data_IF_221582068716
#
_entry.id   IF_221582068716
#
_cell.length_a   1.000
_cell.length_b   1.000
_cell.length_c   1.000
_cell.angle_alpha   90.00
_cell.angle_beta   90.00
_cell.angle_gamma   90.00
#
_symmetry.space_group_name_H-M   'P 1'
#
loop_
_entity.id
_entity.type
_entity.pdbx_description
1 polymer ?
#
# COMPACT_ATOMS: atom_id res chain seq x y z
N UNK A 1 59.38 -17.92 19.12
CA UNK A 1 58.76 -17.60 18.21
C UNK A 1 57.07 -17.96 18.50
N UNK A 2 56.47 -18.39 19.47
CA UNK A 2 55.27 -18.68 20.05
C UNK A 2 54.09 -17.09 20.13
N UNK A 3 55.04 -16.07 20.59
CA UNK A 3 54.24 -14.83 20.53
C UNK A 3 53.80 -13.83 19.19
N UNK A 4 54.41 -14.53 18.44
CA UNK A 4 54.11 -13.66 16.80
C UNK A 4 52.62 -14.68 16.07
N UNK A 5 52.62 -15.69 16.49
CA UNK A 5 51.50 -17.22 15.65
C UNK A 5 50.48 -16.35 16.72
N UNK A 6 50.80 -16.04 17.64
CA UNK A 6 49.24 -16.17 18.52
C UNK A 6 48.70 -14.40 18.41
N UNK A 7 49.71 -13.55 18.45
CA UNK A 7 48.91 -12.13 17.91
C UNK A 7 48.74 -12.54 16.17
N UNK A 8 49.23 -12.99 15.79
CA UNK A 8 48.91 -13.04 14.08
C UNK A 8 47.17 -13.77 14.57
N UNK A 9 46.68 -14.69 14.91
CA UNK A 9 45.57 -15.31 15.39
C UNK A 9 44.74 -14.86 16.34
N UNK A 10 45.20 -13.93 17.33
CA UNK A 10 44.09 -12.71 17.79
C UNK A 10 43.70 -11.66 16.85
N UNK A 11 45.01 -11.08 15.91
CA UNK A 11 44.30 -10.26 14.85
C UNK A 11 43.33 -10.99 13.83
N UNK A 12 43.16 -11.86 13.14
CA UNK A 12 42.25 -12.79 12.80
C UNK A 12 41.03 -13.34 13.42
N UNK A 13 41.04 -13.46 14.25
CA UNK A 13 40.01 -13.79 15.12
C UNK A 13 39.33 -12.10 15.84
N UNK A 14 39.87 -10.96 15.92
CA UNK A 14 39.29 -9.85 15.92
C UNK A 14 38.73 -9.06 14.30
N UNK A 15 39.49 -9.82 13.68
CA UNK A 15 38.74 -9.13 12.34
C UNK A 15 37.42 -10.22 11.59
N UNK A 16 37.58 -11.28 12.23
CA UNK A 16 36.18 -11.63 12.22
C UNK A 16 34.94 -11.63 12.68
N UNK A 17 35.73 -10.94 14.30
CA UNK A 17 34.47 -10.73 15.32
C UNK A 17 33.63 -8.78 14.38
N UNK A 18 34.57 -8.30 14.07
CA UNK A 18 33.97 -7.18 13.14
C UNK A 18 33.09 -7.54 11.88
N UNK A 19 33.41 -8.77 11.60
CA UNK A 19 33.04 -8.97 10.28
C UNK A 19 31.31 -9.29 11.02
N UNK A 20 31.61 -10.07 11.65
CA UNK A 20 30.49 -10.42 12.68
C UNK A 20 29.00 -9.52 13.15
N UNK A 21 29.95 -8.52 14.25
CA UNK A 21 29.07 -7.98 14.02
C UNK A 21 28.44 -6.60 13.42
N UNK A 22 29.24 -6.78 11.95
CA UNK A 22 28.84 -5.67 10.99
C UNK A 22 27.52 -6.65 10.18
N UNK A 23 27.53 -7.87 10.12
CA UNK A 23 26.58 -8.91 9.52
C UNK A 23 25.46 -8.67 9.97
N UNK A 24 25.85 -8.33 12.17
CA UNK A 24 24.37 -8.34 13.04
C UNK A 24 23.80 -7.02 12.67
N UNK A 25 24.31 -6.47 12.53
CA UNK A 25 23.98 -4.89 12.79
C UNK A 25 23.34 -4.61 11.14
N UNK A 26 23.80 -4.70 10.23
CA UNK A 26 23.13 -4.60 8.78
C UNK A 26 22.13 -5.73 8.99
N UNK A 27 21.70 -6.90 9.50
CA UNK A 27 20.60 -7.98 9.20
C UNK A 27 19.81 -7.09 10.50
N UNK A 28 20.00 -6.38 11.39
CA UNK A 28 18.76 -5.39 12.41
C UNK A 28 18.25 -4.14 11.69
N UNK A 29 19.37 -3.59 11.16
CA UNK A 29 18.70 -2.49 10.14
C UNK A 29 17.58 -3.27 9.37
N UNK A 30 17.91 -4.21 8.37
CA UNK A 30 17.27 -4.38 7.29
C UNK A 30 15.50 -5.15 7.99
N UNK A 31 15.64 -5.50 9.37
CA UNK A 31 14.65 -6.10 10.17
C UNK A 31 13.67 -4.94 10.65
N UNK A 32 14.83 -3.56 10.46
CA UNK A 32 13.75 -2.87 10.66
C UNK A 32 13.25 -1.76 9.55
N UNK A 33 13.19 -2.08 8.29
CA UNK A 33 13.19 -1.44 6.83
C UNK A 33 11.91 -2.95 6.92
N UNK A 34 11.84 -3.99 7.24
CA UNK A 34 11.15 -5.02 7.41
C UNK A 34 9.66 -4.61 7.74
N UNK A 35 9.68 -3.97 9.10
CA UNK A 35 8.79 -3.29 10.08
C UNK A 35 8.07 -2.21 9.18
N UNK A 36 8.73 -1.38 8.41
CA UNK A 36 8.38 -0.60 7.81
C UNK A 36 6.89 -1.06 6.58
N UNK A 37 7.91 -1.92 6.01
CA UNK A 37 7.14 -2.41 4.80
C UNK A 37 6.19 -3.10 5.19
N UNK A 38 5.92 -3.84 6.43
CA UNK A 38 4.70 -4.51 6.93
C UNK A 38 3.64 -3.53 7.25
N UNK A 39 4.09 -2.42 7.88
CA UNK A 39 2.72 -1.40 8.03
C UNK A 39 2.62 -1.14 6.72
N UNK A 40 3.05 -0.83 5.95
CA UNK A 40 2.92 0.19 4.54
C UNK A 40 2.15 -1.53 3.74
N UNK A 41 2.20 -2.40 3.94
CA UNK A 41 1.72 -3.31 3.43
C UNK A 41 -0.14 -3.52 4.28
N UNK A 42 -0.35 -3.15 5.29
CA UNK A 42 -1.14 -3.40 6.37
C UNK A 42 -2.07 -1.72 5.88
N UNK A 43 -1.89 -0.73 5.61
CA UNK A 43 -2.38 0.43 4.98
C UNK A 43 -2.83 0.15 3.63
N UNK A 44 -2.01 -0.31 2.58
CA UNK A 44 -2.38 -0.69 1.17
C UNK A 44 -4.11 -1.47 1.55
N UNK A 45 -3.62 -2.45 2.46
CA UNK A 45 -5.14 -3.39 2.36
C UNK A 45 -5.94 -2.65 3.46
N UNK A 46 -6.20 -1.70 4.03
CA UNK A 46 -7.48 -0.71 4.85
C UNK A 46 -7.56 0.32 3.59
N UNK A 47 -6.50 0.67 2.96
CA UNK A 47 -7.26 1.27 1.88
C UNK A 47 -7.79 0.83 0.44
N UNK A 48 -7.40 -0.20 0.36
CA UNK A 48 -8.66 -1.46 -0.71
C UNK A 48 -9.33 -1.75 0.16
N UNK A 49 -9.59 -2.22 1.79
CA UNK A 49 -10.86 -2.46 2.49
C UNK A 49 -12.08 -0.79 2.28
N UNK A 50 -11.41 0.14 2.30
CA UNK A 50 -12.47 1.40 2.44
C UNK A 50 -12.42 1.58 0.77
N UNK A 51 -11.76 1.15 -0.36
CA UNK A 51 -12.30 1.45 -1.66
C UNK A 51 -14.08 0.74 -1.92
N UNK A 52 -14.86 1.89 -2.20
CA UNK A 52 -16.69 1.60 -2.72
C UNK A 52 -15.86 2.05 -3.90
N UNK A 53 -17.31 1.77 -4.85
CA UNK A 53 -17.51 1.60 -6.19
C UNK A 53 -19.05 2.07 -6.42
N UNK A 54 -19.75 2.92 -7.18
CA UNK A 54 -20.95 3.12 -7.46
C UNK A 54 -21.31 2.57 -8.13
N UNK A 55 -22.30 1.20 -8.66
CA UNK A 55 -23.54 0.39 -9.39
C UNK A 55 -24.85 0.67 -9.85
N UNK A 56 -25.14 0.91 -10.31
CA UNK A 56 -26.56 1.38 -11.31
C UNK A 56 -27.36 -0.13 -10.96
N UNK A 57 -28.75 0.32 -10.85
CA UNK A 57 -29.52 -0.53 -10.87
C UNK A 57 -30.40 -0.79 -12.60
N UNK A 58 -30.95 -2.45 -12.66
CA UNK A 58 -30.89 -2.51 -13.92
C UNK A 58 -32.05 -3.71 -13.62
N UNK A 59 -33.19 -3.31 -14.01
CA UNK A 59 -34.39 -4.31 -14.60
C UNK A 59 -33.82 -5.05 -15.54
N UNK A 60 -33.58 -6.52 -15.17
CA UNK A 60 -33.53 -7.76 -16.53
C UNK A 60 -35.00 -8.09 -17.06
N UNK A 61 -34.48 -8.54 -18.13
CA UNK A 61 -36.24 -8.92 -19.26
C UNK A 61 -37.08 -10.17 -18.31
N UNK A 62 -36.27 -10.70 -17.22
CA UNK A 62 -37.27 -11.55 -16.33
C UNK A 62 -38.10 -10.79 -15.57
N UNK A 63 -37.66 -9.94 -15.22
CA UNK A 63 -38.15 -8.56 -13.97
C UNK A 63 -37.62 -8.64 -12.88
N UNK A 64 -36.31 -9.22 -13.05
CA UNK A 64 -35.46 -9.33 -11.53
C UNK A 64 -34.47 -8.13 -11.40
N UNK A 65 -34.50 -7.36 -10.49
CA UNK A 65 -33.59 -6.60 -10.00
C UNK A 65 -32.01 -6.82 -9.83
N UNK A 66 -31.03 -6.78 -10.41
CA UNK A 66 -29.82 -6.68 -10.69
C UNK A 66 -28.67 -5.04 -10.78
N UNK A 67 -27.58 -5.58 -10.07
CA UNK A 67 -26.49 -4.04 -10.22
C UNK A 67 -25.41 -4.77 -10.99
N UNK A 68 -24.90 -3.35 -11.74
CA UNK A 68 -24.22 -3.65 -12.81
C UNK A 68 -23.20 -2.33 -12.08
N UNK A 69 -21.75 -2.53 -12.97
CA UNK A 69 -20.76 -1.77 -12.85
C UNK A 69 -21.11 -0.89 -13.97
N UNK A 70 -20.26 0.53 -13.98
CA UNK A 70 -20.76 1.26 -15.22
C UNK A 70 -19.21 1.36 -15.53
N UNK A 71 -19.18 1.02 -16.96
CA UNK A 71 -17.66 0.65 -17.43
C UNK A 71 -17.11 2.58 -18.14
N UNK A 72 -17.97 3.24 -18.35
CA UNK A 72 -17.80 4.26 -19.11
C UNK A 72 -18.55 5.42 -18.74
N UNK A 73 -18.52 6.82 -19.15
CA UNK A 73 -19.20 7.63 -18.95
C UNK A 73 -20.94 8.00 -19.68
N UNK A 74 -20.62 6.65 -21.06
CA UNK A 74 -21.78 6.81 -21.90
C UNK A 74 -23.05 6.04 -21.04
N UNK A 75 -21.96 4.70 -20.11
CA UNK A 75 -23.45 4.17 -19.48
C UNK A 75 -23.84 4.66 -18.43
N UNK A 76 -23.32 6.33 -17.90
CA UNK A 76 -23.57 6.91 -16.56
C UNK A 76 -24.61 7.59 -17.17
N UNK A 77 -24.56 8.24 -18.57
CA UNK A 77 -25.66 9.01 -19.07
C UNK A 77 -26.82 7.90 -19.84
N UNK A 78 -26.27 7.43 -20.20
CA UNK A 78 -27.63 6.41 -20.73
C UNK A 78 -28.92 5.84 -19.35
N UNK A 79 -28.12 5.99 -18.17
CA UNK A 79 -28.90 5.62 -16.87
C UNK A 79 -29.38 6.41 -16.91
N UNK A 80 -29.62 7.75 -17.67
CA UNK A 80 -30.03 8.99 -16.88
C UNK A 80 -29.68 10.14 -16.19
N UNK A 81 -28.04 9.90 -16.13
CA UNK A 81 -27.27 10.54 -14.87
C UNK A 81 -26.48 11.36 -16.01
N UNK A 82 -26.30 12.51 -15.23
CA UNK A 82 -25.19 13.36 -15.94
C UNK A 82 -24.26 14.04 -14.70
N UNK A 83 -23.20 14.56 -14.63
CA UNK A 83 -22.41 15.57 -13.44
C UNK A 83 -22.46 16.91 -13.76
N UNK A 84 -22.62 17.83 -12.58
CA UNK A 84 -22.43 19.11 -12.57
C UNK A 84 -21.24 19.73 -11.85
N UNK A 85 -20.58 20.07 -12.19
CA UNK A 85 -19.14 20.67 -11.74
C UNK A 85 -19.49 22.35 -12.58
N UNK A 86 -18.46 23.16 -11.35
CA UNK A 86 -19.24 24.82 -11.64
C UNK A 86 -19.85 25.29 -12.56
N UNK A 87 -21.01 24.89 -11.65
CA UNK A 87 -22.31 25.37 -13.10
C UNK A 87 -22.49 25.18 -14.73
N UNK A 88 -21.51 23.79 -14.68
CA UNK A 88 -21.25 23.42 -15.93
C UNK A 88 -22.11 21.82 -15.95
N UNK A 89 -23.27 21.43 -17.01
CA UNK A 89 -23.66 20.02 -16.66
C UNK A 89 -23.09 19.64 -17.80
N UNK A 90 -22.24 18.22 -17.33
CA UNK A 90 -21.37 17.34 -18.30
C UNK A 90 -22.25 16.37 -18.66
N UNK A 91 -23.00 16.43 -19.71
CA UNK A 91 -24.19 15.47 -20.46
C UNK A 91 -23.73 14.19 -21.61
N UNK A 92 -22.77 14.52 -21.60
CA UNK A 92 -21.82 13.29 -22.70
C UNK A 92 -21.84 13.82 -24.10
N UNK A 93 -22.88 14.94 -24.48
CA UNK A 93 -23.21 15.11 -25.46
C UNK A 93 -22.38 16.25 -25.46
N UNK A 94 -22.53 16.95 -25.13
CA UNK A 94 -22.26 18.63 -24.90
C UNK A 94 -20.98 18.87 -24.77
N UNK A 95 -20.87 18.59 -23.27
CA UNK A 95 -19.72 18.81 -22.68
C UNK A 95 -19.70 16.87 -22.18
N UNK A 96 -18.45 16.52 -22.59
CA UNK A 96 -18.02 15.69 -22.22
C UNK A 96 -17.06 14.89 -20.93
N UNK A 97 -16.81 13.50 -20.73
CA UNK A 97 -16.45 13.31 -19.28
C UNK A 97 -14.65 13.82 -19.74
N UNK A 98 -14.30 14.11 -20.52
CA UNK A 98 -12.73 14.71 -20.62
C UNK A 98 -12.40 15.88 -20.56
N UNK A 99 -13.87 16.52 -21.05
CA UNK A 99 -14.01 17.99 -20.74
C UNK A 99 -13.95 18.41 -18.73
N UNK A 100 -14.90 17.91 -18.51
CA UNK A 100 -15.05 17.45 -17.02
C UNK A 100 -14.05 17.29 -16.27
N UNK A 101 -13.00 15.91 -16.48
CA UNK A 101 -11.73 15.71 -16.12
C UNK A 101 -10.61 16.82 -16.14
N UNK A 102 -10.40 17.62 -17.43
CA UNK A 102 -10.22 18.28 -17.36
C UNK A 102 -10.40 19.66 -16.77
N UNK A 103 -11.45 20.21 -16.49
CA UNK A 103 -12.19 21.40 -15.04
C UNK A 103 -11.54 20.86 -13.75
N UNK A 104 -11.92 19.73 -13.79
CA UNK A 104 -11.24 19.24 -12.45
C UNK A 104 -9.71 18.65 -12.16
N UNK A 105 -8.83 19.24 -13.17
CA UNK A 105 -7.33 19.19 -13.54
C UNK A 105 -6.93 17.87 -13.36
N UNK A 106 -7.91 17.04 -13.54
CA UNK A 106 -7.70 14.94 -13.62
C UNK A 106 -6.93 14.77 -14.83
N UNK A 107 -5.29 14.94 -14.76
CA UNK A 107 -4.38 14.22 -15.79
C UNK A 107 -4.05 12.81 -16.08
N UNK A 108 -4.62 11.92 -15.67
CA UNK A 108 -4.72 10.41 -15.42
C UNK A 108 -5.48 9.40 -16.22
N UNK A 109 -4.90 8.23 -17.00
CA UNK A 109 -5.69 7.52 -17.28
C UNK A 109 -5.95 6.62 -16.13
N UNK A 110 -6.89 7.29 -15.48
CA UNK A 110 -8.44 6.62 -13.66
C UNK A 110 -8.90 5.95 -14.55
N UNK A 111 -9.17 4.72 -13.94
CA UNK A 111 -10.30 3.67 -14.35
C UNK A 111 -11.73 4.83 -13.93
N UNK A 112 -12.66 4.50 -14.83
CA UNK A 112 -13.96 5.64 -14.64
C UNK A 112 -14.39 5.57 -13.64
N UNK A 113 -14.85 4.21 -13.18
CA UNK A 113 -15.35 4.11 -11.62
C UNK A 113 -14.71 4.30 -10.84
N UNK A 114 -13.32 4.02 -10.67
CA UNK A 114 -12.56 4.81 -9.61
C UNK A 114 -12.63 6.07 -9.33
N UNK A 115 -12.34 7.26 -10.62
CA UNK A 115 -12.35 8.42 -10.87
C UNK A 115 -14.00 8.71 -10.50
N UNK A 116 -15.28 8.50 -10.86
CA UNK A 116 -16.29 8.89 -10.37
C UNK A 116 -16.78 9.13 -8.99
N UNK A 117 -16.57 7.27 -8.36
CA UNK A 117 -16.52 7.30 -7.02
C UNK A 117 -15.94 8.41 -6.46
N UNK A 118 -14.62 8.94 -6.71
CA UNK A 118 -13.84 9.71 -5.97
C UNK A 118 -13.99 10.98 -6.29
N UNK A 119 -14.76 11.61 -7.37
CA UNK A 119 -15.49 12.76 -7.46
C UNK A 119 -16.59 13.16 -6.73
N UNK A 120 -18.05 11.81 -7.05
CA UNK A 120 -18.72 12.20 -5.67
C UNK A 120 -18.45 12.04 -4.39
N UNK A 121 -17.78 11.06 -4.01
CA UNK A 121 -17.37 11.05 -2.41
C UNK A 121 -16.79 12.48 -2.06
N UNK A 122 -15.71 13.44 -2.96
CA UNK A 122 -15.37 14.16 -2.54
C UNK A 122 -15.92 15.57 -2.33
N UNK A 123 -17.62 15.46 -3.14
CA UNK A 123 -18.50 16.38 -3.22
C UNK A 123 -18.04 17.71 -4.18
N UNK A 124 -17.02 17.40 -4.85
CA UNK A 124 -16.59 18.46 -6.42
C UNK A 124 -17.69 18.15 -7.62
N UNK A 125 -18.35 17.50 -7.42
CA UNK A 125 -19.53 17.07 -8.33
C UNK A 125 -21.37 16.88 -7.70
N UNK A 126 -22.00 17.30 -8.22
CA UNK A 126 -23.44 16.82 -8.21
C UNK A 126 -23.84 16.05 -9.35
N UNK A 127 -24.90 14.88 -8.90
CA UNK A 127 -25.60 14.51 -9.57
C UNK A 127 -26.74 14.65 -10.20
N UNK A 128 -26.97 14.97 -11.57
CA UNK A 128 -28.42 15.69 -12.09
C UNK A 128 -29.32 14.29 -12.83
N UNK A 129 -30.38 14.36 -13.17
CA UNK A 129 -31.31 13.44 -13.57
C UNK A 129 -31.84 14.12 -14.75
N UNK A 130 -32.22 13.06 -15.41
CA UNK A 130 -33.33 13.58 -16.95
C UNK A 130 -34.37 14.20 -16.50
N UNK A 131 -34.65 14.92 -16.68
CA UNK A 131 -36.43 15.57 -16.95
C UNK A 131 -37.47 14.09 -17.12
N UNK A 132 -38.54 14.37 -16.59
CA UNK A 132 -39.15 12.95 -16.63
C UNK A 132 -40.31 13.22 -17.46
N UNK A 133 -40.01 14.28 -18.08
CA UNK A 133 -41.36 14.62 -19.08
C UNK A 133 -40.71 14.79 -20.61
N UNK A 134 -39.60 15.22 -20.48
CA UNK A 134 -39.00 15.76 -21.66
C UNK A 134 -37.44 14.76 -22.15
N UNK A 135 -37.37 14.03 -21.01
CA UNK A 135 -35.82 12.84 -20.73
C UNK A 135 -34.97 13.50 -21.56
N UNK A 136 -34.42 14.60 -21.20
CA UNK A 136 -33.20 15.44 -21.46
C UNK A 136 -32.60 15.83 -20.05
N UNK A 137 -31.45 15.75 -20.59
CA UNK A 137 -30.68 16.94 -19.30
C UNK A 137 -31.14 18.35 -19.00
N UNK A 138 -31.18 18.78 -17.98
CA UNK A 138 -30.86 20.45 -17.66
C UNK A 138 -30.21 20.71 -18.84
N UNK A 139 -30.26 22.09 -19.16
CA UNK A 139 -29.80 23.02 -20.26
C UNK A 139 -28.84 24.03 -19.30
N UNK A 140 -28.88 23.77 -18.31
CA UNK A 140 -28.19 24.98 -16.77
C UNK A 140 -28.72 25.25 -15.80
N UNK A 141 -27.42 25.59 -14.98
CA UNK A 141 -27.90 25.51 -13.30
C UNK A 141 -28.52 26.64 -12.46
N UNK A 142 -28.83 27.70 -13.95
CA UNK A 142 -29.61 28.86 -13.60
C UNK A 142 -31.49 28.80 -13.63
N UNK A 143 -31.73 27.29 -13.99
CA UNK A 143 -33.51 26.93 -14.13
C UNK A 143 -33.80 26.90 -12.62
N UNK A 144 -34.63 27.79 -12.42
CA UNK A 144 -35.43 27.82 -11.08
C UNK A 144 -35.54 26.56 -10.87
N UNK A 145 -35.93 25.58 -11.57
CA UNK A 145 -36.32 23.87 -10.83
C UNK A 145 -34.99 23.25 -10.79
N UNK A 146 -33.35 23.62 -11.29
CA UNK A 146 -32.49 22.92 -11.68
C UNK A 146 -32.59 21.75 -10.48
N UNK A 147 -32.83 22.95 -9.12
CA UNK A 147 -32.92 22.07 -7.25
C UNK A 147 -33.75 20.48 -7.61
N UNK A 148 -34.75 19.98 -8.53
CA UNK A 148 -35.25 19.07 -8.50
C UNK A 148 -34.59 17.79 -9.10
N UNK A 149 -33.91 18.23 -10.18
CA UNK A 149 -32.90 17.54 -10.59
C UNK A 149 -31.71 17.00 -10.49
N UNK A 150 -31.59 17.62 -9.31
CA UNK A 150 -30.56 17.12 -7.95
C UNK A 150 -30.72 16.28 -7.81
N UNK A 151 -29.42 15.25 -7.81
CA UNK A 151 -30.08 13.81 -6.68
C UNK A 151 -28.45 13.12 -6.29
N UNK A 152 -28.19 12.49 -5.57
CA UNK A 152 -27.11 11.58 -4.87
C UNK A 152 -27.02 10.38 -4.65
N UNK A 153 -26.21 9.74 -4.63
CA UNK A 153 -26.12 7.94 -4.64
C UNK A 153 -26.73 7.27 -3.01
N UNK A 154 -26.66 8.60 -1.88
CA UNK A 154 -27.39 8.33 -0.99
C UNK A 154 -29.14 8.37 -1.29
N UNK A 155 -29.84 9.48 -2.27
CA UNK A 155 -31.16 9.53 -2.11
C UNK A 155 -31.64 9.07 -3.65
N UNK A 156 -30.91 8.56 -4.15
CA UNK A 156 -31.42 7.70 -5.43
C UNK A 156 -31.79 6.19 -5.41
N UNK A 157 -32.67 6.15 -5.88
CA UNK A 157 -33.07 4.16 -5.93
C UNK A 157 -32.54 3.81 -6.93
N UNK A 158 -31.68 4.30 -8.06
CA UNK A 158 -31.17 4.12 -8.93
C UNK A 158 -30.08 3.75 -9.12
N UNK A 159 -28.95 4.12 -8.25
CA UNK A 159 -27.85 3.72 -7.55
C UNK A 159 -27.22 3.23 -6.53
N UNK A 160 -26.31 2.74 -6.18
CA UNK A 160 -25.79 2.30 -5.10
C UNK A 160 -24.43 2.69 -4.52
N UNK A 161 -23.92 2.74 -3.77
CA UNK A 161 -22.26 2.65 -3.25
C UNK A 161 -21.99 1.63 -2.62
N UNK A 162 -20.99 0.34 -3.02
CA UNK A 162 -21.26 -0.82 -2.60
C UNK A 162 -19.25 -1.15 -2.42
N UNK A 163 -19.01 -1.76 -1.30
CA UNK A 163 -17.37 -1.92 -1.32
C UNK A 163 -17.25 -3.03 -2.82
N UNK A 164 -15.82 -2.75 -2.97
CA UNK A 164 -15.38 -3.03 -4.41
C UNK A 164 -15.33 -4.68 -3.80
N UNK A 165 -15.92 -5.42 -3.65
CA UNK A 165 -15.72 -7.45 -3.28
C UNK A 165 -14.15 -7.88 -3.88
N UNK A 166 -14.47 -7.19 -5.35
CA UNK A 166 -13.47 -7.84 -6.60
C UNK A 166 -11.89 -7.46 -6.10
N UNK A 167 -11.70 -5.81 -5.97
CA UNK A 167 -10.25 -5.50 -5.42
C UNK A 167 -10.09 -5.97 -4.39
N UNK A 168 -11.00 -6.32 -3.27
CA UNK A 168 -10.92 -6.50 -1.98
C UNK A 168 -10.18 -7.71 -2.15
N UNK A 169 -11.19 -8.77 -2.65
CA UNK A 169 -10.24 -10.16 -2.38
C UNK A 169 -8.64 -10.56 -3.27
N UNK A 170 -8.43 -9.35 -4.04
CA UNK A 170 -7.15 -8.90 -4.68
C UNK A 170 -6.10 -8.29 -3.59
N UNK A 171 -6.77 -7.61 -2.87
CA UNK A 171 -5.92 -6.92 -1.78
C UNK A 171 -5.50 -8.07 -0.77
N UNK A 172 -6.43 -8.91 -0.16
CA UNK A 172 -6.27 -9.44 0.38
C UNK A 172 -5.73 -10.78 0.23
N UNK A 173 -5.30 -10.80 -0.67
CA UNK A 173 -4.47 -12.32 -1.41
C UNK A 173 -3.55 -11.59 -1.71
N UNK A 174 -3.22 -10.50 -1.78
CA UNK A 174 -1.62 -9.26 -1.83
C UNK A 174 -1.43 -9.73 -0.08
N UNK A 175 -1.74 -8.96 0.54
CA UNK A 175 -1.71 -8.94 1.97
C UNK A 175 -0.95 -9.97 2.69
N UNK A 176 -1.78 -11.17 2.42
CA UNK A 176 -1.92 -12.35 2.87
C UNK A 176 -0.41 -12.75 2.23
N UNK A 177 -0.08 -13.05 0.78
CA UNK A 177 1.13 -13.39 0.33
C UNK A 177 2.53 -12.68 0.95
N UNK A 178 2.28 -11.09 0.69
CA UNK A 178 3.48 -10.33 1.22
C UNK A 178 3.44 -10.49 2.61
N UNK A 179 2.90 -10.24 3.42
CA UNK A 179 3.07 -10.70 5.11
C UNK A 179 3.35 -11.98 5.31
N UNK A 180 3.22 -13.26 4.86
CA UNK A 180 4.03 -14.41 4.53
C UNK A 180 5.28 -14.07 4.11
N UNK A 181 5.92 -13.64 2.93
CA UNK A 181 7.21 -13.45 2.47
C UNK A 181 7.77 -12.36 3.98
N UNK A 182 7.74 -11.75 4.32
CA UNK A 182 7.72 -10.77 5.06
C UNK A 182 8.07 -11.69 6.80
N UNK A 183 6.92 -12.73 7.44
CA UNK A 183 7.07 -13.40 8.34
C UNK A 183 8.32 -14.36 7.99
N UNK A 184 8.38 -15.01 6.78
CA UNK A 184 9.47 -15.84 6.29
C UNK A 184 11.16 -15.10 6.49
N UNK A 185 11.12 -14.31 6.27
CA UNK A 185 11.91 -13.51 6.14
C UNK A 185 12.85 -12.83 7.51
N UNK A 186 11.75 -12.24 8.27
CA UNK A 186 12.01 -12.32 9.80
C UNK A 186 12.26 -12.80 10.36
N UNK A 187 11.81 -14.77 10.55
CA UNK A 187 12.09 -15.82 11.17
C UNK A 187 13.56 -15.97 10.47
N UNK A 188 13.82 -15.70 9.11
CA UNK A 188 15.41 -16.25 8.84
C UNK A 188 16.33 -15.24 9.84
N UNK A 189 16.00 -14.11 9.88
CA UNK A 189 16.72 -13.29 10.06
C UNK A 189 17.30 -13.20 11.89
N UNK A 190 15.62 -13.52 12.58
CA UNK A 190 16.60 -14.49 13.87
C UNK A 190 16.52 -15.47 14.09
N UNK A 191 16.94 -16.61 13.17
CA UNK A 191 17.66 -17.46 13.13
C UNK A 191 19.52 -17.30 12.71
N UNK A 192 19.10 -16.42 12.11
CA UNK A 192 20.51 -15.96 11.40
C UNK A 192 21.71 -14.95 12.54
N UNK A 193 20.68 -13.98 13.27
CA UNK A 193 21.35 -13.54 14.28
C UNK A 193 21.60 -14.23 15.36
N UNK A 194 20.91 -15.25 15.72
CA UNK A 194 20.95 -16.36 16.74
C UNK A 194 22.52 -17.12 16.40
N UNK A 195 22.53 -17.54 15.26
CA UNK A 195 23.87 -18.06 14.95
C UNK A 195 25.10 -17.51 14.69
N UNK A 196 24.71 -15.83 14.67
CA UNK A 196 26.13 -14.98 14.96
C UNK A 196 26.37 -14.35 16.31
N UNK A 197 25.43 -14.62 16.59
CA UNK A 197 26.04 -14.04 18.43
C UNK A 197 26.07 -15.13 19.20
N UNK A 198 25.76 -16.59 18.82
CA UNK A 198 26.76 -17.66 18.61
C UNK A 198 28.00 -18.21 18.32
N UNK A 199 28.11 -17.79 17.56
CA UNK A 199 30.03 -17.37 16.64
C UNK A 199 30.36 -16.28 17.37
N UNK A 200 29.55 -15.26 17.74
CA UNK A 200 30.19 -14.21 18.23
C UNK A 200 31.17 -14.19 19.94
N UNK A 201 30.38 -15.10 20.39
CA UNK A 201 30.35 -15.46 22.26
C UNK A 201 31.38 -16.76 21.85
N UNK A 202 31.88 -17.74 21.08
CA UNK A 202 32.70 -18.80 20.64
C UNK A 202 33.70 -17.81 20.56
N UNK A 203 34.05 -16.94 19.52
CA UNK A 203 35.04 -16.14 19.20
C UNK A 203 35.55 -15.17 20.22
N UNK A 204 35.05 -14.65 21.01
CA UNK A 204 35.07 -13.65 22.03
C UNK A 204 36.04 -14.36 23.33
N UNK A 205 35.18 -16.13 23.62
CA UNK A 205 36.04 -17.16 24.51
C UNK A 205 37.53 -17.26 24.03
N UNK A 206 37.62 -17.36 22.84
CA UNK A 206 38.54 -18.29 22.37
C UNK A 206 40.15 -16.40 21.98
N UNK A 207 39.56 -15.38 22.14
CA UNK A 207 40.04 -14.25 22.23
C UNK A 207 40.69 -13.90 23.57
N UNK A 208 39.78 -14.17 24.99
CA UNK A 208 39.80 -13.90 26.09
C UNK A 208 41.16 -15.40 26.29
N UNK A 209 41.00 -16.34 25.95
CA UNK A 209 41.71 -17.43 26.60
C UNK A 209 43.27 -17.12 25.48
N UNK A 210 43.28 -16.74 24.35
CA UNK A 210 44.51 -16.00 23.54
C UNK A 210 45.21 -15.12 24.50
N UNK A 211 44.59 -14.06 24.74
CA UNK A 211 45.38 -12.89 25.99
C UNK A 211 45.92 -13.52 27.11
N UNK A 212 44.95 -14.43 27.96
CA UNK A 212 45.59 -14.99 29.38
C UNK A 212 46.68 -15.61 28.47
N UNK A 213 46.89 -16.76 27.79
CA UNK A 213 48.11 -17.35 26.93
C UNK A 213 49.24 -16.45 26.88
N UNK A 214 49.48 -15.51 26.55
CA UNK A 214 49.96 -14.15 25.53
C UNK A 214 51.03 -13.62 26.93
N UNK A 215 49.11 -13.53 27.70
CA UNK A 215 50.12 -12.32 28.99
C UNK A 215 50.88 -13.17 30.35
N UNK A 216 50.65 -14.88 30.22
CA UNK A 216 51.04 -15.60 31.28
C UNK A 216 52.59 -16.15 30.17
N UNK A 217 52.67 -15.93 29.40
CA UNK A 217 54.12 -16.31 28.46
C UNK A 217 55.23 -15.07 28.54
N UNK A 218 54.18 -13.70 28.84
CA UNK A 218 55.28 -12.29 28.95
C UNK A 218 55.57 -12.27 30.47
N UNK A 219 54.68 -12.84 30.90
CA UNK A 219 55.29 -12.43 32.65
C UNK A 219 56.59 -14.07 33.18
N UNK A 220 55.77 -14.95 32.32
CA UNK A 220 57.03 -15.96 32.55
C UNK A 220 58.62 -15.40 32.28
N UNK A 221 58.90 -14.87 31.26
CA UNK A 221 59.59 -14.70 30.12
C UNK A 221 60.12 -13.00 30.76
N UNK A 222 59.42 -12.69 31.17
CA UNK A 222 60.38 -11.32 31.96
C UNK A 222 60.74 -11.81 33.56
N UNK A 223 60.09 -12.76 34.19
CA UNK A 223 60.41 -13.56 35.57
C UNK A 223 62.16 -13.89 34.75
N UNK A 224 61.94 -14.69 34.00
CA UNK A 224 62.98 -15.64 33.33
C UNK A 224 64.79 -14.43 33.10
N UNK A 225 63.90 -13.05 32.97
CA UNK A 225 65.09 -12.27 32.82
C UNK A 225 65.40 -10.74 33.76
N UNK A 226 64.50 -11.17 34.72
CA UNK A 226 64.60 -10.27 35.89
C UNK A 226 65.77 -11.18 36.90
#
# INVERSE_FOLDING_TARGET
>A
MGLSSSQARLLNLTSRMHQIEYKAAKLEAEKLQMANESSRVYEDYLEALDKTKIQRKVLTTDGSITYKDMANYTEFTDAGYALVHDGVIYDGATNTWDALKTALGIKTENNFETTLTNIINSGEVTIVTKNPNTKAFPTGVNDENFTVYETSVATNTGLQEVSDESLLKKAEAKYEADMKKIDNKDRKYDSDLAALDTERNAIKSEMETLKTVAKENVDRTFKLFS
#
